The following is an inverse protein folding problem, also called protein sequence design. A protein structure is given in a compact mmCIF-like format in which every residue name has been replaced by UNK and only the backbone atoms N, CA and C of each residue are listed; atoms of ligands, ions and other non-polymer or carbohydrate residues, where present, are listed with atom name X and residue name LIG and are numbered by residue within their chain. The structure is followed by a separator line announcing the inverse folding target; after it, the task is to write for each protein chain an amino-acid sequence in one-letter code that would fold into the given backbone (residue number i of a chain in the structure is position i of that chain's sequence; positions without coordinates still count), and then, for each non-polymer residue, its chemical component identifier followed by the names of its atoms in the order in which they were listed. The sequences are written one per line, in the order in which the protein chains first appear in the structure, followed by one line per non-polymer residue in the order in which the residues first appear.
data_IF_249110824794
#
_entry.id   IF_249110824794
#
_cell.length_a   1.000
_cell.length_b   1.000
_cell.length_c   1.000
_cell.angle_alpha   90.00
_cell.angle_beta   90.00
_cell.angle_gamma   90.00
#
_symmetry.space_group_name_H-M   'P 1'
#
loop_
_entity.id
_entity.type
_entity.pdbx_description
1 polymer ?
#
# COMPACT_ATOMS: atom_id res chain seq x y z
N UNK A 1 -16.03 -1.39 -28.24
CA UNK A 1 -14.93 -0.29 -27.44
C UNK A 1 -15.02 -0.16 -25.80
N UNK A 2 -14.39 -0.70 -24.68
CA UNK A 2 -12.90 -1.10 -24.49
C UNK A 2 -12.81 -2.27 -24.06
N UNK A 3 -11.68 -3.84 -24.10
CA UNK A 3 -11.50 -5.06 -24.04
C UNK A 3 -11.50 -5.12 -22.33
N UNK A 4 -11.94 -6.45 -22.42
CA UNK A 4 -11.86 -7.64 -21.10
C UNK A 4 -10.56 -7.65 -20.50
N UNK A 5 -10.65 -7.79 -19.59
CA UNK A 5 -9.72 -8.75 -18.54
C UNK A 5 -10.11 -9.03 -16.69
N UNK A 6 -11.13 -9.67 -16.96
CA UNK A 6 -11.34 -10.30 -15.55
C UNK A 6 -10.82 -11.97 -15.66
N UNK A 7 -9.57 -12.09 -15.51
CA UNK A 7 -9.46 -14.03 -15.12
C UNK A 7 -7.92 -14.60 -14.66
N UNK A 8 -8.33 -14.74 -13.74
CA UNK A 8 -6.81 -15.66 -13.05
C UNK A 8 -6.95 -15.18 -11.14
N UNK A 9 -7.30 -15.44 -10.40
CA UNK A 9 -6.56 -15.78 -8.97
C UNK A 9 -5.45 -16.29 -9.36
N UNK A 10 -4.50 -15.18 -9.20
CA UNK A 10 -3.07 -15.36 -9.53
C UNK A 10 -2.42 -15.59 -8.19
N UNK A 11 -1.20 -16.54 -8.02
CA UNK A 11 -0.40 -16.73 -6.77
C UNK A 11 0.11 -15.52 -6.70
N UNK A 12 0.23 -14.66 -5.21
CA UNK A 12 1.19 -13.16 -5.11
C UNK A 12 1.18 -12.64 -5.49
N UNK A 13 1.26 -11.99 -7.02
CA UNK A 13 1.99 -11.87 -7.63
C UNK A 13 2.26 -10.40 -7.17
N UNK A 14 4.09 -10.59 -7.46
CA UNK A 14 5.24 -9.24 -7.12
C UNK A 14 5.33 -8.04 -8.09
N UNK A 15 4.06 -8.34 -8.57
CA UNK A 15 4.04 -6.97 -9.78
C UNK A 15 3.49 -5.89 -9.02
N UNK A 16 4.02 -4.46 -9.61
CA UNK A 16 3.55 -3.35 -8.77
C UNK A 16 2.04 -2.83 -9.39
N UNK A 17 1.46 -2.99 -10.05
CA UNK A 17 0.10 -3.41 -10.08
C UNK A 17 -1.02 -3.84 -9.72
N UNK A 18 -0.17 -5.21 -9.34
CA UNK A 18 -1.31 -6.25 -8.30
C UNK A 18 -0.95 -5.56 -6.92
N UNK A 19 0.34 -5.30 -6.53
CA UNK A 19 0.29 -4.61 -5.28
C UNK A 19 -0.30 -3.22 -4.76
N UNK A 20 -0.03 -3.04 -5.83
CA UNK A 20 -1.09 -0.69 -5.92
C UNK A 20 -2.83 -1.27 -5.88
N UNK A 21 -2.92 -2.67 -6.34
CA UNK A 21 -4.45 -2.81 -6.46
C UNK A 21 -4.96 -3.61 -4.86
N UNK A 22 -3.96 -4.43 -4.41
CA UNK A 22 -4.81 -4.79 -3.20
C UNK A 22 -3.65 -3.51 -2.20
N UNK A 23 -3.10 -2.81 -2.19
CA UNK A 23 -3.07 -1.48 -1.28
C UNK A 23 -4.13 -1.09 -1.02
N UNK A 24 -4.32 -0.57 -2.04
CA UNK A 24 -5.24 0.85 -2.27
C UNK A 24 -6.62 0.33 -1.95
N UNK A 25 -7.08 -1.23 -2.74
CA UNK A 25 -8.06 -1.81 -1.83
C UNK A 25 -8.53 -1.97 -0.06
N UNK A 26 -7.07 -1.92 0.45
CA UNK A 26 -6.43 -1.79 1.81
C UNK A 26 -6.99 -0.94 2.57
N UNK A 27 -6.61 0.11 1.93
CA UNK A 27 -6.74 2.06 2.10
C UNK A 27 -8.32 1.95 2.07
N UNK A 28 -8.71 1.94 0.77
CA UNK A 28 -10.04 2.21 0.45
C UNK A 28 -11.17 1.52 1.65
N UNK A 29 -11.05 0.55 2.47
CA UNK A 29 -11.41 -0.24 3.19
C UNK A 29 -11.32 0.53 4.72
N UNK A 30 -10.50 1.18 5.11
CA UNK A 30 -10.23 2.17 6.01
C UNK A 30 -10.86 3.11 5.58
N UNK A 31 -10.77 4.06 5.05
CA UNK A 31 -11.29 5.30 4.81
C UNK A 31 -12.64 5.34 4.21
N UNK A 32 -13.34 4.03 3.73
CA UNK A 32 -15.22 3.49 3.90
C UNK A 32 -15.67 4.00 5.54
N UNK A 33 -14.45 3.40 6.29
CA UNK A 33 -15.21 3.45 8.07
C UNK A 33 -15.22 5.01 8.29
N UNK A 34 -14.26 6.05 7.72
CA UNK A 34 -14.57 7.25 7.82
C UNK A 34 -15.15 7.84 6.97
N UNK A 35 -16.32 7.21 5.58
CA UNK A 35 -16.83 7.50 4.79
C UNK A 35 -16.12 8.35 3.96
N UNK A 36 -15.02 8.16 3.62
CA UNK A 36 -14.19 9.14 2.74
C UNK A 36 -14.20 7.78 1.43
N UNK A 37 -15.07 7.10 0.97
CA UNK A 37 -15.04 6.14 0.22
C UNK A 37 -15.51 6.97 -1.21
N UNK A 38 -15.19 7.96 -1.86
CA UNK A 38 -15.10 8.35 -2.95
C UNK A 38 -13.48 9.25 -3.48
N UNK A 39 -12.69 9.51 -2.62
CA UNK A 39 -11.35 8.58 -2.46
C UNK A 39 -10.75 8.25 -3.21
N UNK A 40 -10.07 8.79 -4.59
CA UNK A 40 -9.65 8.65 -5.56
C UNK A 40 -7.95 8.06 -5.34
N UNK A 41 -7.58 7.18 -5.03
CA UNK A 41 -6.55 6.38 -4.62
C UNK A 41 -5.41 5.75 -6.06
N UNK A 42 -4.52 6.71 -5.98
CA UNK A 42 -3.46 6.62 -7.60
C UNK A 42 -2.08 5.96 -6.78
N UNK A 43 -1.00 5.88 -7.69
CA UNK A 43 0.31 5.61 -6.82
C UNK A 43 0.99 7.25 -6.54
N UNK A 44 0.28 8.53 -6.81
CA UNK A 44 0.85 9.43 -6.63
C UNK A 44 -0.02 10.33 -5.31
N UNK A 45 -0.98 9.30 -5.16
CA UNK A 45 -1.75 9.91 -3.86
C UNK A 45 -0.66 10.24 -2.60
N UNK A 46 -1.02 11.06 -1.43
CA UNK A 46 0.02 11.18 -0.23
C UNK A 46 -0.89 10.88 0.67
N UNK A 47 -0.01 9.85 1.90
CA UNK A 47 -1.25 9.04 2.56
C UNK A 47 -1.48 10.45 3.92
N UNK A 48 -0.53 11.31 3.79
CA UNK A 48 -1.08 12.19 5.10
C UNK A 48 -2.06 13.73 4.45
N UNK A 49 -1.31 14.01 2.71
CA UNK A 49 -2.31 15.28 2.21
C UNK A 49 -3.82 14.76 1.62
N UNK A 50 -3.32 13.41 0.81
CA UNK A 50 -4.61 13.59 -0.34
C UNK A 50 -5.37 12.33 0.25
N UNK A 51 -5.24 11.23 1.30
CA UNK A 51 -5.88 10.74 1.87
C UNK A 51 -6.37 10.70 3.33
N UNK A 52 -5.84 11.68 3.88
CA UNK A 52 -5.98 12.88 5.38
C UNK A 52 -5.85 11.65 6.24
N UNK A 53 -5.08 10.18 6.27
CA UNK A 53 -4.53 9.77 7.14
C UNK A 53 -3.32 10.36 7.91
N UNK A 54 -3.96 9.91 9.65
CA UNK A 54 -3.44 10.38 10.49
C UNK A 54 -1.91 9.59 10.72
N UNK A 55 -0.59 9.80 11.38
CA UNK A 55 0.10 9.06 11.68
C UNK A 55 -0.32 7.64 12.71
N UNK A 56 -1.49 7.61 13.11
CA UNK A 56 -2.06 6.67 13.73
C UNK A 56 -2.81 5.59 12.97
N UNK A 57 -3.08 6.06 11.60
CA UNK A 57 -3.45 5.15 10.67
C UNK A 57 -2.28 4.28 10.37
N UNK A 58 -1.16 4.89 9.84
CA UNK A 58 -0.02 4.56 9.58
C UNK A 58 0.56 3.01 10.21
N UNK A 59 0.40 3.37 11.01
CA UNK A 59 0.49 2.38 12.41
C UNK A 59 -0.28 0.91 11.89
N UNK A 60 -1.23 1.83 12.19
CA UNK A 60 -2.59 0.41 11.84
C UNK A 60 -2.16 -0.11 10.57
N UNK A 61 -1.84 0.88 9.43
CA UNK A 61 -1.60 0.14 8.17
C UNK A 61 -0.36 -0.62 8.35
N UNK A 62 0.29 -1.08 8.71
CA UNK A 62 1.61 -1.62 8.97
C UNK A 62 1.32 -2.97 9.42
N UNK A 63 0.25 -3.21 10.33
CA UNK A 63 -0.20 -4.01 10.87
C UNK A 63 -1.11 -4.77 9.76
N UNK A 64 -1.93 -4.25 8.87
CA UNK A 64 -2.24 -4.76 8.09
C UNK A 64 -1.72 -5.40 6.99
N UNK A 65 -0.62 -4.25 5.92
CA UNK A 65 0.23 -5.05 5.24
C UNK A 65 1.09 -6.25 6.10
N UNK A 66 1.51 -6.42 7.04
CA UNK A 66 2.36 -7.71 7.93
C UNK A 66 1.34 -8.59 8.15
N UNK A 67 0.41 -8.64 8.04
CA UNK A 67 -0.94 -9.52 8.32
C UNK A 67 -1.17 -10.00 6.68
N UNK A 68 -1.06 -9.19 5.51
CA UNK A 68 -1.45 -9.76 3.86
C UNK A 68 0.11 -9.83 3.67
N UNK A 69 1.03 -9.69 3.87
CA UNK A 69 2.59 -10.06 3.13
C UNK A 69 3.26 -10.81 4.46
N UNK A 70 2.92 -10.91 5.63
CA UNK A 70 3.16 -11.56 6.14
C UNK A 70 4.95 -10.83 6.39
N UNK A 71 5.75 -11.11 7.46
CA UNK A 71 7.33 -10.90 7.70
C UNK A 71 8.60 -10.19 6.81
N UNK A 72 8.21 -10.01 5.76
CA UNK A 72 8.75 -9.90 4.62
C UNK A 72 8.98 -8.53 4.30
N UNK A 73 7.28 -7.91 4.92
CA UNK A 73 7.09 -6.29 4.74
C UNK A 73 7.09 -5.56 5.94
N UNK A 74 7.97 -5.08 6.53
CA UNK A 74 8.00 -4.38 7.81
C UNK A 74 7.76 -2.53 7.66
N UNK A 75 6.35 -2.65 7.24
CA UNK A 75 6.15 -1.01 6.52
C UNK A 75 6.79 0.06 8.01
N UNK A 76 6.51 -0.14 9.07
CA UNK A 76 6.88 0.13 10.69
C UNK A 76 8.35 0.46 10.83
N UNK A 77 9.44 -0.37 10.25
CA UNK A 77 10.93 -0.48 10.31
C UNK A 77 10.82 0.93 9.25
N UNK A 78 10.15 0.77 7.93
CA UNK A 78 10.43 1.62 6.88
C UNK A 78 10.19 3.20 7.40
N UNK A 79 8.86 3.21 7.95
CA UNK A 79 8.52 4.74 8.38
C UNK A 79 9.23 4.99 9.38
N UNK A 80 9.82 3.95 10.34
CA UNK A 80 11.06 4.64 11.44
C UNK A 80 11.99 5.31 10.54
N UNK A 81 12.53 4.38 9.54
CA UNK A 81 13.91 4.93 8.71
C UNK A 81 13.33 6.29 8.15
N UNK A 82 12.72 6.64 8.27
CA UNK A 82 12.07 8.04 7.02
C UNK A 82 12.04 9.05 8.13
N UNK A 83 12.77 10.50 7.45
CA UNK A 83 12.43 11.84 8.41
C UNK A 83 11.13 12.09 8.00
N UNK A 84 10.75 13.22 9.13
CA UNK A 84 9.15 13.83 9.03
C UNK A 84 9.01 14.35 7.91
N UNK A 85 9.50 15.46 7.32
CA UNK A 85 9.33 15.27 5.54
C UNK A 85 8.90 14.40 4.73
N UNK A 86 9.75 13.37 4.82
CA UNK A 86 9.32 12.04 4.04
C UNK A 86 8.48 11.75 4.62
N UNK A 87 7.75 11.70 5.70
CA UNK A 87 6.56 10.67 5.83
C UNK A 87 5.22 11.51 5.56
N UNK A 88 5.34 12.82 5.69
CA UNK A 88 4.82 13.61 4.73
C UNK A 88 4.54 13.35 3.60
N UNK A 89 5.68 14.11 2.72
CA UNK A 89 5.62 13.60 1.28
C UNK A 89 5.56 12.05 0.91
N UNK A 90 5.03 10.78 1.67
CA UNK A 90 5.12 9.78 1.26
C UNK A 90 3.49 9.34 0.84
N UNK A 91 3.87 8.39 -0.40
CA UNK A 91 2.84 8.29 -1.29
C UNK A 91 2.90 6.85 -1.55
N UNK A 92 1.49 6.31 -1.68
CA UNK A 92 1.14 4.63 -1.80
C UNK A 92 2.06 4.23 -3.09
N UNK A 93 2.39 4.95 -4.31
CA UNK A 93 3.67 4.11 -5.36
C UNK A 93 4.93 3.75 -4.23
N UNK A 94 5.51 4.76 -3.59
CA UNK A 94 6.82 4.50 -2.64
C UNK A 94 6.20 3.33 -1.92
N UNK A 95 5.30 3.21 -1.22
CA UNK A 95 4.77 2.02 -0.27
C UNK A 95 5.29 0.29 -1.58
N UNK A 96 3.94 1.00 -2.81
CA UNK A 96 4.01 -0.42 -3.56
C UNK A 96 5.22 -0.81 -3.85
N UNK A 97 6.36 0.76 -4.98
CA UNK A 97 7.92 -0.27 -4.70
C UNK A 97 8.31 -0.81 -3.59
N UNK A 98 8.27 -0.52 -2.23
CA UNK A 98 8.89 -1.23 -1.22
C UNK A 98 8.55 -2.56 -0.92
N UNK A 99 6.87 -2.56 -1.03
CA UNK A 99 6.35 -4.12 -0.57
C UNK A 99 6.73 -5.16 -2.27
N UNK A 100 6.66 -4.35 -3.27
CA UNK A 100 7.50 -5.32 -4.46
C UNK A 100 9.02 -5.81 -4.30
N UNK A 101 9.75 -4.66 -3.77
CA UNK A 101 11.39 -4.95 -3.69
C UNK A 101 11.16 -6.10 -2.18
N UNK A 102 10.51 -6.10 -1.54
CA UNK A 102 10.27 -6.94 -0.17
C UNK A 102 9.82 -8.53 -0.66
N UNK A 103 9.17 -8.40 -1.67
CA UNK A 103 8.80 -9.90 -1.88
C UNK A 103 8.91 -10.29 -3.07
N UNK A 104 10.02 -9.96 -3.83
CA UNK A 104 11.05 -9.90 -4.97
C UNK A 104 12.67 -10.57 -4.05
N UNK A 105 12.81 -10.34 -2.76
CA UNK A 105 14.06 -9.98 -2.27
C UNK A 105 13.34 -11.65 -1.44
N UNK A 106 12.56 -11.54 -1.02
CA UNK A 106 12.28 -13.38 -0.43
C UNK A 106 11.59 -13.91 -1.26
N UNK A 107 11.27 -13.91 -2.96
CA UNK A 107 11.49 -15.07 -3.75
C UNK A 107 12.34 -15.46 -4.54
N UNK A 108 13.00 -14.75 -4.25
CA UNK A 108 14.51 -15.59 -4.78
C UNK A 108 15.38 -16.30 -4.27
N UNK A 109 14.85 -16.65 -3.13
CA UNK A 109 15.70 -17.80 -2.27
C UNK A 109 15.37 -19.49 -3.30
#
# INVERSE_FOLDING_TARGET
MSTAKQTAAAPVADDEETVLADIAGMLRKMLDEYGLDDIEIAADSRFMEDLELESIDLVTLAGILQTRYGRHVNFAEFVAGLELDEIIDLTVGRLVEYVVGCLKAAGGS
#
